data_IF_701512059594
#
_entry.id   IF_701512059594
#
_cell.length_a   1.000
_cell.length_b   1.000
_cell.length_c   1.000
_cell.angle_alpha   90.00
_cell.angle_beta   90.00
_cell.angle_gamma   90.00
#
_symmetry.space_group_name_H-M   'P 1'
#
loop_
_entity.id
_entity.type
_entity.pdbx_description
1 polymer ?
#
# COMPACT_ATOMS: atom_id res chain seq x y z
N UNK A 1 23.84 8.30 -5.23
CA UNK A 1 22.85 9.35 -4.50
C UNK A 1 21.66 8.92 -4.46
N UNK A 2 20.96 8.69 -3.10
CA UNK A 2 19.70 8.48 -3.04
C UNK A 2 18.82 9.94 -3.11
N UNK A 3 17.70 9.58 -4.60
CA UNK A 3 17.23 10.83 -4.60
C UNK A 3 16.10 10.80 -3.44
N UNK A 4 16.73 12.20 -2.82
CA UNK A 4 15.58 12.29 -1.88
C UNK A 4 14.32 12.92 -2.68
N UNK A 5 13.20 12.55 -1.92
CA UNK A 5 11.78 12.60 -2.36
C UNK A 5 11.58 13.79 -1.15
N UNK A 6 11.17 14.72 -1.72
CA UNK A 6 10.11 15.76 -0.97
C UNK A 6 8.42 15.32 -1.41
N UNK A 7 8.08 15.05 -0.22
CA UNK A 7 6.67 14.83 0.22
C UNK A 7 5.47 16.32 0.19
N UNK A 8 4.92 16.94 -0.56
CA UNK A 8 4.30 18.19 0.18
C UNK A 8 2.28 17.49 0.24
N UNK A 9 2.00 16.16 0.41
CA UNK A 9 0.58 15.63 0.23
C UNK A 9 0.88 14.58 0.82
N UNK A 10 -0.65 14.54 1.60
CA UNK A 10 -0.65 12.89 1.70
C UNK A 10 -2.08 12.71 0.44
N UNK A 11 -2.11 11.04 0.24
CA UNK A 11 -2.83 10.68 -0.68
C UNK A 11 -3.67 9.76 0.22
N UNK A 12 -5.07 10.14 0.08
CA UNK A 12 -6.17 9.16 0.90
C UNK A 12 -7.06 8.28 -0.63
N UNK A 13 -6.71 6.86 -0.18
CA UNK A 13 -7.69 6.83 -2.04
C UNK A 13 -8.46 5.42 -0.67
N UNK A 14 -9.89 6.15 -1.16
CA UNK A 14 -11.19 4.95 -0.23
C UNK A 14 -11.66 3.79 -1.64
N UNK A 15 -11.49 2.91 -1.36
CA UNK A 15 -11.74 2.37 -2.16
C UNK A 15 -13.08 1.02 -1.69
N UNK A 16 -13.77 1.20 -2.20
CA UNK A 16 -14.62 -0.06 -1.11
C UNK A 16 -14.64 -1.65 -1.65
N UNK A 17 -13.37 -2.15 -2.73
CA UNK A 17 -13.27 -3.05 -2.72
C UNK A 17 -14.77 -3.95 -3.26
N UNK A 18 -14.75 -4.98 -2.89
CA UNK A 18 -16.24 -5.87 -2.70
C UNK A 18 -17.60 -5.37 -2.54
N UNK A 19 -17.65 -4.51 -1.11
CA UNK A 19 -18.30 -3.89 -0.11
C UNK A 19 -19.14 -2.50 -1.57
N UNK A 20 -20.54 -2.03 -0.98
CA UNK A 20 -21.01 -0.77 -1.69
C UNK A 20 -20.45 0.53 -1.83
N UNK A 21 -20.43 1.16 -2.99
CA UNK A 21 -20.05 2.04 -2.96
C UNK A 21 -19.93 3.17 -1.87
N UNK A 22 -21.43 2.86 -1.01
CA UNK A 22 -21.88 3.88 -0.23
C UNK A 22 -21.02 3.87 0.45
N UNK A 23 -20.48 2.55 1.33
CA UNK A 23 -19.86 2.62 2.19
C UNK A 23 -18.30 3.77 2.39
N UNK A 24 -17.81 4.02 0.94
CA UNK A 24 -16.35 4.47 0.39
C UNK A 24 -16.76 6.29 0.83
N UNK A 25 -18.07 6.47 0.13
CA UNK A 25 -18.38 7.53 -0.04
C UNK A 25 -19.03 8.09 1.78
N UNK A 26 -19.97 7.47 2.69
CA UNK A 26 -19.83 7.57 4.20
C UNK A 26 -17.87 7.85 4.76
N UNK A 27 -17.07 7.19 4.78
CA UNK A 27 -15.65 7.25 4.57
C UNK A 27 -15.41 8.63 4.40
N UNK A 28 -15.99 8.98 3.42
CA UNK A 28 -15.03 10.55 2.56
C UNK A 28 -15.62 11.55 3.61
N UNK A 29 -17.23 11.59 3.54
CA UNK A 29 -17.60 12.15 4.54
C UNK A 29 -17.23 12.76 5.48
N UNK A 30 -16.81 11.23 6.28
CA UNK A 30 -16.53 11.62 8.00
C UNK A 30 -15.07 12.70 7.48
N UNK A 31 -13.97 12.03 6.69
CA UNK A 31 -12.74 12.21 6.64
C UNK A 31 -12.59 13.87 6.27
N UNK A 32 -13.49 14.15 5.29
CA UNK A 32 -13.41 15.73 4.94
C UNK A 32 -14.37 16.50 5.97
N UNK A 33 -15.36 16.04 6.54
CA UNK A 33 -15.63 17.13 7.79
C UNK A 33 -14.82 17.20 8.44
N UNK A 34 -13.94 16.05 8.97
CA UNK A 34 -12.53 16.89 10.01
C UNK A 34 -11.77 17.68 9.49
N UNK A 35 -11.49 17.87 7.92
CA UNK A 35 -10.80 18.37 7.01
C UNK A 35 -11.54 20.41 7.37
N UNK A 36 -12.32 19.96 6.64
CA UNK A 36 -13.23 21.55 6.55
C UNK A 36 -13.17 21.99 8.04
N UNK A 37 -13.57 21.47 8.93
CA UNK A 37 -13.21 22.00 10.73
C UNK A 37 -11.83 22.83 11.03
N UNK A 38 -10.75 21.65 10.85
CA UNK A 38 -9.80 22.63 10.59
C UNK A 38 -9.51 23.09 9.80
N UNK A 39 -10.41 23.29 8.46
CA UNK A 39 -9.95 24.15 7.29
C UNK A 39 -8.61 24.30 6.62
N UNK A 40 -8.24 22.55 6.61
CA UNK A 40 -6.81 22.28 6.16
C UNK A 40 -7.13 22.11 4.62
N UNK A 41 -6.67 22.47 4.07
CA UNK A 41 -6.20 22.45 1.88
C UNK A 41 -6.36 21.08 1.61
N UNK A 42 -7.38 20.95 1.31
CA UNK A 42 -6.98 19.55 0.33
C UNK A 42 -8.12 19.25 -1.29
N UNK A 43 -8.10 18.46 -1.68
CA UNK A 43 -8.62 18.28 -3.31
C UNK A 43 -9.37 16.53 -3.33
N UNK A 44 -10.45 16.91 -3.78
CA UNK A 44 -11.08 15.68 -3.96
C UNK A 44 -11.78 15.04 -5.55
N UNK A 45 -11.44 13.72 -5.72
CA UNK A 45 -12.14 13.06 -6.71
C UNK A 45 -12.74 12.03 -6.88
N UNK A 46 -14.11 11.92 -7.51
CA UNK A 46 -14.46 10.33 -7.80
C UNK A 46 -13.82 9.78 -8.60
N UNK A 47 -13.37 8.29 -8.24
CA UNK A 47 -12.33 7.83 -9.50
C UNK A 47 -13.03 6.70 -10.21
N UNK A 48 -14.56 6.78 -10.67
CA UNK A 48 -15.57 5.90 -10.70
C UNK A 48 -15.59 4.80 -9.99
N UNK A 49 -14.51 4.10 -8.90
CA UNK A 49 -14.79 3.12 -8.06
C UNK A 49 -14.78 3.18 -6.30
N UNK A 50 -14.29 4.57 -6.46
CA UNK A 50 -14.13 4.93 -4.85
C UNK A 50 -13.51 6.44 -4.59
N UNK A 51 -13.37 7.11 -3.64
CA UNK A 51 -12.26 8.30 -3.79
C UNK A 51 -10.91 8.49 -3.74
N UNK A 52 -10.60 9.75 -4.31
CA UNK A 52 -9.47 10.19 -4.29
C UNK A 52 -9.24 11.73 -2.98
N UNK A 53 -8.73 11.32 -2.23
CA UNK A 53 -8.10 12.91 -1.11
C UNK A 53 -6.91 13.46 -1.61
N UNK A 54 -6.12 14.34 -2.04
CA UNK A 54 -5.42 14.97 -1.55
C UNK A 54 -4.83 15.90 -0.37
N UNK A 55 -4.34 15.69 0.55
CA UNK A 55 -4.02 16.78 1.44
C UNK A 55 -2.81 17.56 1.72
N UNK A 56 -3.05 18.59 1.51
CA UNK A 56 -1.73 19.00 1.28
C UNK A 56 -0.98 19.73 2.24
N UNK A 57 0.11 19.61 2.66
CA UNK A 57 0.86 19.71 3.86
C UNK A 57 2.23 20.49 3.75
N UNK A 58 3.21 20.86 4.86
CA UNK A 58 4.37 21.30 4.42
C UNK A 58 5.32 20.02 4.18
N UNK A 59 6.31 20.51 3.28
CA UNK A 59 7.08 20.03 2.75
C UNK A 59 7.91 19.15 3.29
N UNK A 60 8.05 17.32 3.48
CA UNK A 60 8.80 16.70 4.70
C UNK A 60 9.69 15.52 3.37
N UNK A 61 10.70 15.18 3.84
CA UNK A 61 11.72 14.54 2.96
C UNK A 61 11.95 12.88 3.93
N UNK A 62 10.63 12.83 4.70
CA UNK A 62 10.46 11.26 5.79
C UNK A 62 8.98 10.77 5.03
N UNK A 63 9.08 9.44 4.30
CA UNK A 63 8.05 8.97 3.97
C UNK A 63 6.79 8.71 5.38
N UNK A 64 7.50 8.19 6.23
CA UNK A 64 6.71 7.76 7.59
C UNK A 64 6.22 9.18 8.27
N UNK A 65 6.37 10.41 8.29
CA UNK A 65 5.33 11.72 7.88
C UNK A 65 4.21 11.24 8.25
N UNK A 66 4.05 11.12 6.74
CA UNK A 66 2.76 11.15 6.08
C UNK A 66 1.85 9.56 6.18
N UNK A 67 3.12 8.61 6.93
CA UNK A 67 2.44 7.31 7.28
C UNK A 67 1.90 7.44 7.93
N UNK A 68 2.34 8.08 8.99
CA UNK A 68 1.81 8.38 10.99
C UNK A 68 0.27 8.87 10.37
N UNK A 69 0.99 10.39 9.70
CA UNK A 69 -0.48 10.78 9.52
C UNK A 69 -1.93 10.39 8.82
N UNK A 70 -1.33 9.45 8.01
CA UNK A 70 -2.26 8.55 7.39
C UNK A 70 -3.18 7.37 8.18
N UNK A 71 -2.41 6.91 9.03
CA UNK A 71 -2.37 5.54 10.29
C UNK A 71 -3.85 6.56 10.75
N UNK A 72 -3.50 7.98 11.62
CA UNK A 72 -3.82 8.60 12.43
C UNK A 72 -5.51 8.85 11.53
N UNK A 73 -5.73 9.30 10.46
CA UNK A 73 -6.25 9.76 9.57
C UNK A 73 -7.52 8.32 9.57
N UNK A 74 -7.00 7.44 8.89
CA UNK A 74 -7.58 5.89 8.64
C UNK A 74 -8.14 5.41 10.39
N UNK A 75 -8.15 5.79 11.29
CA UNK A 75 -8.46 5.53 12.16
C UNK A 75 -10.42 5.40 12.35
N UNK A 76 -11.48 4.25 12.43
CA UNK A 76 -12.22 4.19 12.18
C UNK A 76 -12.81 4.68 10.65
N UNK A 77 -11.76 4.31 9.62
CA UNK A 77 -12.22 5.02 8.28
C UNK A 77 -11.91 3.52 7.70
N UNK A 78 -12.94 2.59 7.31
CA UNK A 78 -12.15 0.93 7.00
C UNK A 78 -12.00 1.02 5.46
N UNK A 79 -12.60 2.10 4.46
CA UNK A 79 -12.43 1.98 2.88
C UNK A 79 -11.04 2.38 2.66
N UNK A 80 -10.40 2.88 3.22
CA UNK A 80 -9.18 4.04 3.34
C UNK A 80 -7.99 2.71 3.28
N UNK A 81 -7.79 2.71 1.73
CA UNK A 81 -6.36 2.08 1.24
C UNK A 81 -5.28 2.21 1.92
N UNK A 82 -5.36 1.49 3.44
CA UNK A 82 -3.34 1.51 4.05
C UNK A 82 -2.51 1.42 2.79
N UNK A 83 -2.55 0.80 1.93
CA UNK A 83 -1.16 0.59 0.77
C UNK A 83 -1.08 1.72 0.22
N UNK A 84 -1.75 2.76 0.40
CA UNK A 84 -1.63 4.03 -0.80
C UNK A 84 -0.50 4.74 0.09
N UNK A 85 0.46 4.64 0.89
CA UNK A 85 1.33 5.34 1.10
C UNK A 85 2.67 4.79 0.43
N UNK A 86 2.70 5.13 -0.77
CA UNK A 86 4.42 4.98 -1.36
C UNK A 86 3.95 6.49 -2.83
N UNK A 87 5.64 6.30 -2.89
CA UNK A 87 5.79 7.67 -3.50
C UNK A 87 5.26 7.29 -5.08
N UNK A 88 5.74 5.73 -5.41
CA UNK A 88 5.18 5.81 -7.08
C UNK A 88 3.90 4.67 -6.98
N UNK A 89 3.05 4.91 -6.00
CA UNK A 89 1.81 4.36 -6.41
C UNK A 89 1.26 5.65 -7.63
N UNK A 90 0.78 4.89 -8.96
CA UNK A 90 -0.30 5.58 -9.91
C UNK A 90 -1.74 5.61 -9.24
N UNK A 91 -1.51 7.32 -9.84
CA UNK A 91 -3.32 7.26 -9.95
C UNK A 91 -4.05 7.82 -11.16
N UNK A 92 -5.01 7.97 -10.77
CA UNK A 92 -5.96 8.38 -11.92
C UNK A 92 -6.24 9.50 -12.45
N UNK A 93 -5.76 10.01 -13.73
CA UNK A 93 -5.82 11.45 -14.04
C UNK A 93 -7.44 11.86 -14.05
N UNK A 94 -7.70 13.20 -13.75
CA UNK A 94 -8.85 13.82 -13.45
C UNK A 94 -9.21 13.66 -14.87
N UNK A 95 -10.05 13.72 -15.27
CA UNK A 95 -11.22 13.13 -16.30
C UNK A 95 -10.80 12.33 -17.51
N UNK A 96 -9.97 11.27 -16.90
CA UNK A 96 -9.91 9.91 -17.84
C UNK A 96 -10.78 9.18 -17.03
N UNK A 97 -11.34 8.30 -18.37
CA UNK A 97 -12.69 7.11 -18.00
C UNK A 97 -11.60 5.88 -17.22
N UNK A 98 -12.78 5.68 -16.24
CA UNK A 98 -12.42 4.34 -15.92
C UNK A 98 -12.99 3.00 -16.11
N UNK A 99 -12.66 2.42 -17.31
CA UNK A 99 -12.65 1.32 -18.10
C UNK A 99 -13.56 0.14 -16.90
N UNK A 100 -13.05 -0.24 -15.56
CA UNK A 100 -13.50 -1.16 -14.60
C UNK A 100 -14.34 -0.77 -13.52
N UNK A 101 -14.98 0.34 -14.33
CA UNK A 101 -16.51 0.85 -13.94
C UNK A 101 -17.44 1.64 -14.68
N UNK A 102 -18.80 1.28 -14.68
CA UNK A 102 -19.85 1.70 -15.57
C UNK A 102 -21.16 1.71 -15.03
N UNK A 103 -21.81 2.66 -15.60
CA UNK A 103 -23.41 3.01 -15.51
C UNK A 103 -24.24 1.59 -15.96
N UNK A 104 -25.59 1.71 -15.97
CA UNK A 104 -26.43 0.93 -15.90
C UNK A 104 -26.02 0.27 -17.40
N UNK A 105 -25.84 1.24 -18.23
CA UNK A 105 -25.80 1.19 -19.90
C UNK A 105 -24.46 0.72 -20.23
N UNK A 106 -23.46 0.30 -19.43
CA UNK A 106 -21.96 -0.07 -19.58
C UNK A 106 -21.31 1.12 -20.30
N UNK A 107 -21.13 2.82 -19.64
CA UNK A 107 -20.93 3.12 -20.24
C UNK A 107 -19.34 3.88 -19.21
N UNK A 108 -18.42 4.04 -19.16
CA UNK A 108 -17.40 3.78 -18.21
C UNK A 108 -17.65 5.54 -17.52
N UNK A 109 -17.58 5.33 -16.13
CA UNK A 109 -17.64 6.34 -15.82
C UNK A 109 -16.10 7.28 -15.28
N UNK A 110 -16.16 8.85 -15.61
CA UNK A 110 -14.97 9.14 -15.44
C UNK A 110 -14.24 9.47 -14.28
N UNK A 111 -12.87 9.47 -13.75
CA UNK A 111 -12.54 10.24 -12.58
C UNK A 111 -13.16 12.27 -13.05
N UNK A 112 -13.55 12.40 -12.01
CA UNK A 112 -14.26 13.78 -11.97
C UNK A 112 -13.62 14.27 -10.76
N UNK A 113 -13.06 15.98 -10.55
CA UNK A 113 -12.74 16.72 -9.46
C UNK A 113 -14.12 17.22 -8.62
N UNK A 114 -14.59 16.66 -7.61
CA UNK A 114 -15.79 17.01 -6.72
C UNK A 114 -15.05 18.51 -5.91
N UNK A 115 -16.39 19.17 -5.31
CA UNK A 115 -16.43 20.52 -4.68
C UNK A 115 -17.22 20.18 -3.28
N UNK A 116 -16.73 21.02 -2.16
CA UNK A 116 -17.32 20.87 -1.00
C UNK A 116 -18.58 20.65 -1.20
N UNK A 117 -19.86 21.11 -2.03
CA UNK A 117 -20.62 21.98 -2.55
C UNK A 117 -21.25 20.32 -2.51
N UNK A 118 -20.62 19.24 -3.61
CA UNK A 118 -21.14 18.01 -4.35
C UNK A 118 -21.59 17.25 -3.34
N UNK A 119 -20.34 17.13 -2.06
CA UNK A 119 -20.86 16.50 -0.84
C UNK A 119 -22.66 16.54 0.16
N UNK A 120 -23.16 18.04 -0.11
CA UNK A 120 -24.59 17.87 0.14
C UNK A 120 -25.46 17.27 -0.25
N UNK A 121 -24.98 16.69 -1.47
CA UNK A 121 -25.61 15.90 -2.54
C UNK A 121 -25.86 14.48 -1.87
N UNK A 122 -26.12 13.39 -2.82
CA UNK A 122 -26.23 12.11 -2.76
C UNK A 122 -25.51 11.45 -3.29
N UNK A 123 -24.82 10.23 -3.47
CA UNK A 123 -24.39 9.52 -4.08
C UNK A 123 -24.62 9.45 -6.01
N UNK A 124 -25.85 9.47 -5.59
CA UNK A 124 -26.52 9.44 -7.54
C UNK A 124 -26.20 10.31 -8.12
N UNK A 125 -26.28 11.16 -7.37
CA UNK A 125 -25.44 12.78 -8.18
C UNK A 125 -24.23 13.03 -8.98
N UNK A 126 -23.19 11.82 -7.68
CA UNK A 126 -21.98 12.04 -8.24
C UNK A 126 -22.01 11.32 -9.11
N UNK A 127 -22.56 9.87 -9.16
CA UNK A 127 -22.34 8.88 -10.25
C UNK A 127 -23.21 9.63 -11.71
N UNK A 128 -24.14 10.32 -11.27
CA UNK A 128 -24.67 11.05 -12.97
C UNK A 128 -23.63 11.79 -13.01
N UNK A 129 -22.85 12.76 -12.14
CA UNK A 129 -22.01 13.81 -12.99
C UNK A 129 -20.86 13.03 -13.40
N UNK A 130 -20.51 11.91 -12.98
CA UNK A 130 -19.14 11.26 -13.33
C UNK A 130 -19.39 10.44 -14.90
N UNK A 131 -21.01 10.70 -15.48
CA UNK A 131 -21.09 10.39 -17.05
C UNK A 131 -19.66 11.06 -17.83
N UNK A 132 -19.81 12.13 -17.26
CA UNK A 132 -19.05 12.73 -18.76
C UNK A 132 -17.80 13.87 -17.54
N UNK A 133 -16.43 13.96 -18.26
CA UNK A 133 -15.51 15.16 -17.83
C UNK A 133 -15.87 16.44 -17.18
N UNK A 134 -15.53 16.65 -16.22
CA UNK A 134 -15.58 17.76 -15.31
C UNK A 134 -14.45 18.67 -15.19
N UNK A 135 -15.25 19.94 -16.20
CA UNK A 135 -13.78 20.99 -16.10
C UNK A 135 -14.14 21.85 -14.65
N UNK A 136 -13.50 21.81 -13.97
CA UNK A 136 -13.29 22.45 -12.51
C UNK A 136 -12.30 22.17 -11.29
N UNK A 137 -12.34 22.99 -10.78
CA UNK A 137 -10.57 23.70 -9.71
C UNK A 137 -11.18 23.47 -8.28
N UNK A 138 -11.15 22.38 -8.02
CA UNK A 138 -11.38 22.25 -6.56
C UNK A 138 -10.14 22.52 -5.63
N UNK A 139 -10.51 23.59 -4.95
CA UNK A 139 -9.66 23.82 -3.71
C UNK A 139 -10.71 24.64 -2.59
N UNK A 140 -10.10 23.84 -1.52
CA UNK A 140 -10.91 23.29 -0.64
C UNK A 140 -10.01 23.75 0.99
N UNK A 141 -10.18 24.69 1.91
CA UNK A 141 -9.39 24.96 2.95
C UNK A 141 -7.85 25.90 2.58
N UNK A 142 -7.23 26.66 3.60
CA UNK A 142 -6.57 27.22 3.39
C UNK A 142 -5.16 26.91 3.94
N UNK A 143 -5.70 25.95 5.17
CA UNK A 143 -3.99 25.75 5.90
C UNK A 143 -3.23 24.74 5.37
N UNK A 144 -2.28 24.48 5.45
CA UNK A 144 -1.33 22.92 5.17
C UNK A 144 -1.47 22.30 6.43
N UNK A 145 -1.71 20.88 6.00
CA UNK A 145 -1.15 19.92 7.62
C UNK A 145 0.56 20.22 7.53
N UNK A 146 1.14 20.17 9.03
CA UNK A 146 2.10 20.09 9.89
C UNK A 146 2.38 18.20 9.87
N UNK A 147 2.91 17.52 9.03
CA UNK A 147 2.87 16.28 9.15
C UNK A 147 3.90 16.14 10.18
N UNK A 148 3.79 15.23 11.35
CA UNK A 148 4.36 14.73 12.06
C UNK A 148 5.95 14.62 11.95
N UNK A 149 7.08 15.05 12.81
CA UNK A 149 8.50 15.33 12.47
C UNK A 149 8.47 13.93 13.18
N UNK A 150 9.36 12.62 12.51
CA UNK A 150 10.27 11.40 12.89
C UNK A 150 11.40 11.40 13.22
N UNK A 151 11.26 10.92 14.84
CA UNK A 151 12.65 11.02 15.63
C UNK A 151 13.35 10.04 14.21
N UNK A 152 14.57 10.22 14.02
CA UNK A 152 15.53 9.17 13.76
C UNK A 152 15.36 7.66 14.47
N UNK A 153 15.43 6.56 13.65
CA UNK A 153 15.00 5.45 14.44
C UNK A 153 16.50 5.26 14.62
N UNK A 154 16.82 4.91 15.96
CA UNK A 154 17.56 4.43 16.85
C UNK A 154 17.47 3.22 16.76
N UNK A 155 17.98 2.76 15.82
CA UNK A 155 18.14 1.09 15.80
C UNK A 155 18.69 0.70 17.19
N UNK A 156 17.86 -0.36 17.48
CA UNK A 156 18.24 -1.08 18.86
C UNK A 156 19.66 -1.54 18.80
N UNK A 157 20.81 -1.25 19.64
CA UNK A 157 22.03 -2.24 19.54
C UNK A 157 21.85 -3.74 19.75
N UNK A 158 20.61 -4.25 19.93
CA UNK A 158 20.65 -5.43 20.24
C UNK A 158 20.83 -6.54 18.96
N UNK A 159 21.74 -6.89 18.95
CA UNK A 159 22.84 -7.91 17.92
C UNK A 159 21.50 -9.42 18.23
N UNK A 160 20.57 -9.30 16.78
CA UNK A 160 19.59 -10.14 16.14
C UNK A 160 19.67 -11.30 16.04
N UNK A 161 19.54 -12.74 16.68
CA UNK A 161 20.19 -14.06 16.09
C UNK A 161 19.32 -14.29 14.80
N UNK A 162 20.46 -15.17 13.93
CA UNK A 162 20.26 -15.73 12.61
C UNK A 162 18.80 -16.79 13.40
N UNK A 163 17.12 -16.85 13.07
CA UNK A 163 16.51 -17.48 13.27
C UNK A 163 16.39 -18.74 12.48
N UNK A 164 16.60 -20.08 12.92
CA UNK A 164 16.63 -21.13 12.35
C UNK A 164 15.84 -21.51 11.15
N UNK A 165 16.11 -21.85 9.75
CA UNK A 165 15.03 -21.75 8.79
C UNK A 165 14.22 -23.20 9.39
N UNK A 166 12.35 -22.41 9.05
CA UNK A 166 11.65 -23.24 9.16
C UNK A 166 11.65 -24.75 7.88
N UNK A 167 12.32 -23.67 6.62
CA UNK A 167 12.25 -24.84 5.47
C UNK A 167 13.97 -25.11 5.20
N UNK A 168 14.14 -25.01 4.08
CA UNK A 168 15.29 -25.23 3.42
C UNK A 168 16.04 -23.96 3.05
N UNK A 169 15.53 -22.65 3.07
CA UNK A 169 15.93 -21.23 2.43
C UNK A 169 16.24 -20.45 4.03
N UNK A 170 17.12 -19.92 3.87
CA UNK A 170 17.28 -18.70 5.16
C UNK A 170 16.27 -17.67 5.03
N UNK A 171 16.06 -17.40 6.06
CA UNK A 171 15.29 -15.87 6.69
C UNK A 171 15.63 -15.07 7.05
N UNK A 172 15.33 -13.92 7.13
CA UNK A 172 15.50 -12.58 7.70
C UNK A 172 15.13 -12.77 9.09
N UNK A 173 15.58 -11.94 10.13
CA UNK A 173 14.90 -12.12 11.81
C UNK A 173 13.44 -11.42 11.11
N UNK A 174 13.52 -10.02 10.92
CA UNK A 174 12.54 -9.76 10.80
C UNK A 174 11.48 -10.17 9.96
N UNK A 175 11.26 -11.03 8.70
CA UNK A 175 10.72 -11.52 7.93
C UNK A 175 9.92 -12.85 8.49
N UNK A 176 11.05 -13.81 9.56
CA UNK A 176 10.66 -14.54 10.45
C UNK A 176 9.52 -14.11 11.23
N UNK A 177 9.62 -13.08 12.51
CA UNK A 177 9.02 -12.47 13.18
C UNK A 177 7.59 -12.31 12.86
N UNK A 178 7.78 -11.30 11.44
CA UNK A 178 6.42 -11.24 10.60
C UNK A 178 5.66 -12.32 10.11
N UNK A 179 6.12 -13.62 9.99
CA UNK A 179 5.56 -14.74 9.36
C UNK A 179 5.08 -15.62 10.35
N UNK A 180 5.70 -16.01 11.66
CA UNK A 180 5.62 -16.69 12.50
C UNK A 180 4.28 -16.01 13.88
N UNK A 181 3.34 -15.70 12.96
CA UNK A 181 2.21 -15.07 13.57
C UNK A 181 0.36 -15.81 12.92
N UNK A 182 -0.37 -16.32 13.64
CA UNK A 182 -1.44 -16.13 13.20
C UNK A 182 -1.78 -15.21 12.17
N UNK A 183 -2.07 -16.05 10.06
CA UNK A 183 -2.43 -15.31 9.51
C UNK A 183 -1.64 -14.18 9.13
N UNK A 184 -0.23 -14.03 8.37
CA UNK A 184 0.41 -13.17 8.67
C UNK A 184 0.32 -12.44 7.63
N UNK A 185 0.16 -10.76 7.95
CA UNK A 185 -0.18 -9.82 6.67
C UNK A 185 0.05 -10.06 5.24
N UNK A 186 -0.45 -9.84 4.48
CA UNK A 186 -0.07 -10.13 3.26
C UNK A 186 0.92 -8.93 2.41
N UNK A 187 1.39 -8.11 3.15
CA UNK A 187 2.65 -7.61 3.16
C UNK A 187 3.66 -8.66 3.83
N UNK A 188 3.91 -9.48 4.57
CA UNK A 188 4.89 -10.24 5.26
C UNK A 188 4.48 -11.30 4.32
N UNK A 189 3.91 -11.95 3.99
CA UNK A 189 3.82 -13.04 2.55
C UNK A 189 4.70 -12.45 1.56
N UNK A 190 4.67 -11.16 0.98
CA UNK A 190 4.49 -10.74 -0.28
C UNK A 190 6.40 -10.63 -0.25
N UNK A 191 6.90 -9.70 0.44
CA UNK A 191 8.26 -9.65 1.29
C UNK A 191 9.02 -10.97 1.17
N UNK A 192 8.33 -11.88 2.10
CA UNK A 192 9.31 -13.00 1.94
C UNK A 192 9.24 -14.14 0.47
N UNK A 193 8.49 -14.02 0.02
CA UNK A 193 8.23 -14.25 -1.80
C UNK A 193 9.87 -13.51 -1.99
N UNK A 194 9.33 -11.77 -2.36
CA UNK A 194 10.97 -10.99 -2.58
C UNK A 194 11.70 -11.32 -2.28
N UNK A 195 12.06 -11.97 -0.95
CA UNK A 195 13.43 -12.39 -0.24
C UNK A 195 13.51 -13.51 -1.16
N UNK A 196 13.00 -14.91 -0.71
CA UNK A 196 13.30 -15.99 -1.73
C UNK A 196 13.56 -16.01 -3.12
N UNK A 197 12.96 -15.13 -3.45
CA UNK A 197 13.12 -14.89 -5.72
C UNK A 197 14.52 -14.29 -5.65
N UNK A 198 15.08 -13.35 -4.45
CA UNK A 198 16.34 -12.49 -4.71
C UNK A 198 17.25 -13.59 -4.28
N UNK A 199 17.32 -14.35 -3.23
CA UNK A 199 17.92 -15.64 -2.84
C UNK A 199 18.22 -16.49 -4.22
N UNK A 200 17.10 -17.08 -4.68
CA UNK A 200 17.16 -17.90 -5.22
C UNK A 200 17.62 -17.55 -6.97
N UNK A 201 17.30 -16.21 -7.69
CA UNK A 201 17.83 -16.19 -8.62
C UNK A 201 19.28 -15.81 -8.01
N UNK A 202 19.89 -15.83 -7.64
CA UNK A 202 21.63 -15.07 -7.42
C UNK A 202 21.75 -14.24 -7.86
N UNK A 203 20.63 -12.87 -7.64
CA UNK A 203 20.71 -11.52 -8.34
C UNK A 203 20.39 -11.27 -9.61
N UNK A 204 19.81 -12.70 -10.40
CA UNK A 204 19.95 -12.37 -11.74
C UNK A 204 18.47 -11.37 -11.84
N UNK A 205 18.50 -10.60 -12.36
CA UNK A 205 17.39 -9.56 -12.72
C UNK A 205 16.34 -10.11 -13.37
N UNK A 206 17.19 -10.75 -14.80
CA UNK A 206 16.30 -11.31 -16.05
C UNK A 206 16.66 -12.90 -16.20
N UNK A 207 15.88 -13.88 -14.71
CA UNK A 207 15.88 -14.97 -15.20
C UNK A 207 15.31 -15.43 -16.39
N UNK A 208 15.68 -16.94 -17.08
CA UNK A 208 14.37 -17.13 -18.06
C UNK A 208 13.46 -18.11 -17.82
N UNK A 209 12.40 -17.97 -18.26
CA UNK A 209 10.61 -18.63 -18.30
C UNK A 209 10.95 -19.90 -17.57
N UNK A 210 12.18 -20.69 -17.91
CA UNK A 210 12.40 -21.85 -17.16
C UNK A 210 12.93 -22.33 -15.57
N UNK A 211 13.81 -20.91 -15.33
CA UNK A 211 14.56 -20.95 -14.12
C UNK A 211 13.59 -20.54 -13.49
N UNK A 212 12.55 -18.83 -13.70
CA UNK A 212 11.10 -18.47 -13.44
C UNK A 212 10.11 -19.85 -12.80
N UNK A 213 10.24 -21.05 -13.30
CA UNK A 213 9.10 -21.50 -13.00
C UNK A 213 9.93 -22.80 -12.14
N UNK A 214 11.38 -22.84 -12.02
CA UNK A 214 11.88 -23.95 -10.86
C UNK A 214 12.19 -22.57 -9.23
N UNK A 215 12.41 -21.23 -9.75
CA UNK A 215 12.46 -20.91 -8.63
C UNK A 215 10.63 -20.53 -8.09
N UNK A 216 9.69 -20.48 -8.47
CA UNK A 216 8.29 -20.41 -8.35
C UNK A 216 8.21 -21.54 -7.36
N UNK A 217 8.59 -22.49 -8.22
CA UNK A 217 8.47 -24.17 -7.45
C UNK A 217 8.93 -24.15 -5.61
N UNK A 218 10.37 -23.79 -6.00
CA UNK A 218 11.11 -24.08 -5.06
C UNK A 218 10.67 -23.14 -3.41
N UNK A 219 9.86 -22.08 -3.95
CA UNK A 219 9.32 -20.90 -3.32
C UNK A 219 8.18 -21.75 -2.87
N UNK A 220 7.34 -22.26 -3.46
CA UNK A 220 5.77 -22.79 -3.28
C UNK A 220 6.31 -23.96 -1.59
N UNK A 221 7.16 -24.93 -1.91
CA UNK A 221 7.62 -25.91 -1.34
C UNK A 221 8.06 -25.50 0.29
N UNK A 222 8.74 -24.30 0.13
CA UNK A 222 9.12 -23.50 1.43
C UNK A 222 7.95 -22.89 2.03
N UNK A 223 6.81 -22.18 1.05
CA UNK A 223 5.60 -21.97 2.29
C UNK A 223 5.02 -23.06 2.50
N UNK A 224 4.72 -23.99 1.54
CA UNK A 224 3.84 -25.16 2.00
C UNK A 224 4.55 -25.78 3.25
N UNK A 225 6.07 -26.19 3.55
CA UNK A 225 6.94 -26.12 4.56
C UNK A 225 6.02 -25.41 5.89
N UNK A 226 6.23 -24.27 5.55
CA UNK A 226 5.93 -23.06 7.01
C UNK A 226 4.71 -23.57 6.69
N UNK A 227 3.70 -23.40 6.29
CA UNK A 227 1.93 -23.33 6.28
C UNK A 227 1.46 -24.92 7.62
N UNK A 228 2.18 -26.13 6.96
CA UNK A 228 1.93 -26.85 7.36
C UNK A 228 3.32 -27.52 8.28
N UNK A 229 4.15 -27.15 8.50
CA UNK A 229 5.08 -27.21 10.42
C UNK A 229 3.89 -26.01 11.31
N UNK A 230 3.69 -25.38 10.68
CA UNK A 230 3.65 -24.57 11.90
C UNK A 230 1.84 -24.09 12.46
N UNK A 231 1.23 -24.80 11.50
CA UNK A 231 -0.05 -24.51 11.67
C UNK A 231 -0.84 -23.18 12.24
N UNK A 232 -0.26 -21.95 12.00
CA UNK A 232 -0.70 -20.69 12.01
C UNK A 232 -1.02 -19.84 11.02
N UNK A 233 -0.69 -20.32 9.96
CA UNK A 233 -1.11 -20.09 8.24
C UNK A 233 -2.83 -21.00 8.13
N UNK A 234 -3.41 -20.38 8.60
CA UNK A 234 -4.81 -20.99 8.95
C UNK A 234 -5.66 -20.63 7.46
N UNK A 235 -5.85 -19.50 6.51
CA UNK A 235 -6.26 -18.99 5.29
C UNK A 235 -5.39 -19.60 4.16
N UNK A 236 -4.74 -20.14 4.68
CA UNK A 236 -3.53 -20.85 3.37
C UNK A 236 -4.31 -21.51 1.56
N UNK A 237 -3.52 -21.02 1.43
CA UNK A 237 -4.87 -21.29 -0.37
C UNK A 237 -3.64 -21.81 -1.38
N UNK A 238 -3.37 -22.85 -1.78
CA UNK A 238 -2.12 -23.16 -2.46
C UNK A 238 -1.94 -22.80 -3.91
N UNK A 239 -3.36 -23.00 -4.48
CA UNK A 239 -3.56 -22.25 -5.80
C UNK A 239 -3.61 -20.79 -6.13
N UNK A 240 -4.10 -20.07 -4.78
CA UNK A 240 -3.96 -18.65 -4.70
C UNK A 240 -2.68 -18.26 -4.69
N UNK A 241 -2.21 -18.87 -3.47
CA UNK A 241 -0.76 -18.67 -3.35
C UNK A 241 0.18 -18.57 -4.43
N UNK A 242 0.11 -19.54 -5.37
CA UNK A 242 1.03 -20.08 -6.28
C UNK A 242 0.72 -18.68 -7.50
N UNK A 243 -0.07 -18.31 -7.55
CA UNK A 243 -0.98 -17.57 -8.69
C UNK A 243 0.12 -16.25 -7.95
N UNK A 244 0.21 -15.69 -7.17
CA UNK A 244 0.74 -14.62 -6.55
C UNK A 244 2.38 -14.76 -6.42
N UNK A 245 2.81 -16.08 -5.86
CA UNK A 245 4.42 -16.18 -6.15
C UNK A 245 5.00 -16.22 -7.56
N UNK A 246 4.14 -16.53 -8.53
CA UNK A 246 4.58 -16.48 -10.29
C UNK A 246 4.94 -15.10 -10.34
N UNK A 247 3.47 -14.13 -10.26
CA UNK A 247 3.16 -13.01 -10.47
C UNK A 247 4.20 -12.46 -9.85
N UNK A 248 5.18 -12.34 -8.77
CA UNK A 248 6.42 -11.43 -7.97
C UNK A 248 7.44 -12.47 -8.82
N UNK A 249 7.79 -12.92 -9.21
CA UNK A 249 8.61 -14.24 -9.69
C UNK A 249 8.83 -13.87 -11.29
N UNK A 250 7.70 -13.48 -11.29
CA UNK A 250 7.72 -13.11 -13.45
C UNK A 250 8.40 -11.74 -13.36
N UNK A 251 7.52 -11.23 -12.69
CA UNK A 251 7.91 -9.46 -12.55
C UNK A 251 9.29 -9.15 -12.29
N UNK A 252 10.41 -9.94 -11.24
CA UNK A 252 11.38 -9.38 -10.90
C UNK A 252 11.44 -8.90 -9.90
N UNK A 253 10.27 -8.95 -9.10
CA UNK A 253 10.85 -7.72 -7.72
C UNK A 253 11.85 -8.39 -6.70
N UNK A 254 12.51 -7.80 -6.57
CA UNK A 254 13.77 -7.71 -5.35
C UNK A 254 13.09 -7.83 -4.02
N UNK A 255 14.29 -8.72 -3.30
CA UNK A 255 13.78 -8.17 -1.84
C UNK A 255 13.67 -6.80 -1.30
N UNK A 256 13.03 -6.73 -0.44
CA UNK A 256 12.43 -5.19 -0.02
C UNK A 256 14.12 -4.77 0.68
N UNK A 257 14.48 -3.62 0.64
CA UNK A 257 15.57 -2.81 1.43
C UNK A 257 15.12 -2.55 3.08
N UNK A 258 15.86 -2.70 3.22
CA UNK A 258 15.60 -2.71 4.99
C UNK A 258 15.40 -0.83 5.24
N UNK A 259 16.03 -0.17 4.52
CA UNK A 259 16.01 1.64 5.21
C UNK A 259 14.76 2.21 4.47
N UNK A 260 14.47 1.80 3.11
CA UNK A 260 12.77 2.19 2.71
C UNK A 260 11.79 1.56 3.23
N UNK A 261 12.08 0.20 3.04
CA UNK A 261 10.58 -0.97 3.33
C UNK A 261 10.54 -1.22 4.52
N UNK A 262 11.44 -2.25 4.90
CA UNK A 262 11.39 -2.89 6.13
C UNK A 262 11.49 -2.17 7.94
N UNK A 263 12.30 -1.15 7.77
CA UNK A 263 12.55 -0.23 8.80
C UNK A 263 10.85 0.72 9.22
N UNK A 264 10.71 1.05 7.75
CA UNK A 264 9.62 2.31 8.15
C UNK A 264 8.16 1.92 8.26
N UNK A 265 7.86 0.46 7.65
CA UNK A 265 6.60 -0.49 7.79
C UNK A 265 6.92 -1.22 8.68
N UNK A 266 7.87 -1.14 9.84
CA UNK A 266 7.77 -1.75 11.29
C UNK A 266 8.06 -3.49 11.71
N UNK A 267 8.51 -3.73 10.14
CA UNK A 267 9.02 -4.98 10.28
C UNK A 267 10.54 -5.26 10.64
N UNK A 268 11.37 -4.47 10.87
CA UNK A 268 12.74 -4.54 11.26
C UNK A 268 12.83 -4.47 13.09
N UNK A 269 13.54 -5.51 13.80
CA UNK A 269 13.55 -6.20 14.63
C UNK A 269 14.81 -5.71 15.45
N UNK A 270 15.91 -5.18 14.61
CA UNK A 270 17.13 -4.71 15.12
C UNK A 270 18.43 -5.17 13.68
N UNK A 271 19.54 -4.63 14.24
CA UNK A 271 21.02 -5.20 13.58
C UNK A 271 20.84 -6.73 13.51
N UNK A 272 20.86 -6.85 11.78
CA UNK A 272 20.77 -8.33 11.85
C UNK A 272 22.37 -8.07 10.47
N UNK A 273 22.53 -9.30 10.20
CA UNK A 273 23.80 -9.23 9.29
C UNK A 273 23.45 -8.85 8.04
N UNK A 274 22.21 -8.42 7.69
CA UNK A 274 21.70 -7.88 6.14
C UNK A 274 21.64 -6.05 6.62
N UNK A 275 22.10 -5.45 7.58
CA UNK A 275 21.26 -4.15 8.17
C UNK A 275 23.07 -3.91 8.17
N UNK A 276 23.33 -3.10 7.10
CA UNK A 276 24.36 -2.11 7.19
C UNK A 276 23.92 -0.36 6.77
N UNK A 277 24.87 -0.36 7.98
CA UNK A 277 24.93 1.50 8.39
C UNK A 277 25.15 2.21 7.17
N UNK A 278 23.84 2.77 6.39
CA UNK A 278 24.11 3.47 4.83
C UNK A 278 25.16 4.89 5.12
#
# INVERSE_FOLDING_TARGET
>A
MEDSVILDRAFLDFDAHDEPLEDAWRDLLVVTDKLLKDDIRFKMYFSGKGFHVFVYGEPVDDIRSIQQYYSKVSDGVPTLDRTGIQTNRLRRLPNSMNLSSSDENGNPYFCIPLLVEDLEGDLESILEMAKKPRKIVSNNGTNLVVFPEMQPIEMSDIEVDIPTPVGKIPILPCMHNAIMVENPSHYARVYLVQWYRDLLSMGNRNPTPEQNKQITTSIMNELETIASKTDIWLDWNAPTTERYVRGIVDKGYNAPSCGNVLIPQGFCVGKCWRYHDG
#
